data_IF_161775349172
#
_entry.id   IF_161775349172
#
_cell.length_a   1.000
_cell.length_b   1.000
_cell.length_c   1.000
_cell.angle_alpha   90.00
_cell.angle_beta   90.00
_cell.angle_gamma   90.00
#
_symmetry.space_group_name_H-M   'P 1'
#
loop_
_entity.id
_entity.type
_entity.pdbx_description
1 polymer ?
#
# COMPACT_ATOMS: atom_id res chain seq x y z
N UNK A 1 24.76 -0.04 1.83
CA UNK A 1 23.65 0.55 1.27
C UNK A 1 22.89 1.30 2.44
N UNK A 2 22.87 2.43 2.79
CA UNK A 2 21.54 3.48 3.25
C UNK A 2 20.64 3.28 2.71
N UNK A 3 19.77 2.73 3.09
CA UNK A 3 18.37 2.88 2.50
C UNK A 3 17.47 4.44 2.81
N UNK A 4 17.85 5.13 1.69
CA UNK A 4 17.54 6.51 1.87
C UNK A 4 16.38 6.95 0.60
N UNK A 5 15.08 7.34 1.26
CA UNK A 5 14.18 7.91 0.20
C UNK A 5 14.83 8.94 -0.21
N UNK A 6 14.31 8.99 -2.11
CA UNK A 6 14.33 10.21 -2.39
C UNK A 6 13.86 11.43 -1.76
N UNK A 7 14.63 12.81 -2.24
CA UNK A 7 13.71 13.56 -1.36
C UNK A 7 12.37 14.22 -1.40
N UNK A 8 11.80 14.15 -3.01
CA UNK A 8 10.34 14.45 -3.02
C UNK A 8 9.39 13.15 -2.98
N UNK A 9 9.79 12.30 -2.70
CA UNK A 9 9.08 10.99 -1.73
C UNK A 9 9.05 11.55 0.01
N UNK A 10 9.85 11.86 0.00
CA UNK A 10 10.23 12.17 1.58
C UNK A 10 9.09 12.95 1.80
N UNK A 11 9.59 14.51 0.99
CA UNK A 11 8.24 15.28 1.41
C UNK A 11 6.84 15.12 1.09
N UNK A 12 6.72 14.28 -0.07
CA UNK A 12 5.37 13.52 -0.27
C UNK A 12 4.82 13.22 0.73
N UNK A 13 5.55 12.10 1.75
CA UNK A 13 5.15 11.07 2.45
C UNK A 13 4.36 12.39 4.10
N UNK A 14 5.37 13.24 4.04
CA UNK A 14 5.20 13.83 5.09
C UNK A 14 3.96 14.93 4.53
N UNK A 15 3.79 15.55 3.17
CA UNK A 15 2.80 16.30 3.40
C UNK A 15 1.28 15.42 3.48
N UNK A 16 1.35 14.28 3.15
CA UNK A 16 -0.02 13.10 3.51
C UNK A 16 -0.06 12.79 5.09
N UNK A 17 0.76 13.23 6.06
CA UNK A 17 1.12 12.26 7.21
C UNK A 17 1.14 11.33 7.23
N UNK A 18 1.73 10.04 6.20
CA UNK A 18 2.00 9.23 6.46
C UNK A 18 1.81 8.13 7.67
N UNK A 19 3.12 8.60 8.17
CA UNK A 19 3.15 7.98 9.11
C UNK A 19 1.81 7.82 10.57
N UNK A 20 1.48 8.42 10.38
CA UNK A 20 -0.20 9.06 11.81
C UNK A 20 -1.05 8.50 11.19
N UNK A 21 -0.88 8.76 9.49
CA UNK A 21 -2.45 7.65 8.97
C UNK A 21 -1.83 6.07 8.92
N UNK A 22 -1.20 5.57 8.50
CA UNK A 22 -0.78 4.28 8.45
C UNK A 22 -0.60 3.77 10.15
N UNK A 23 -0.18 4.25 10.77
CA UNK A 23 -0.47 4.19 12.60
C UNK A 23 -1.79 3.78 12.55
N UNK A 24 -2.53 5.24 12.51
CA UNK A 24 -3.87 4.98 13.16
C UNK A 24 -5.15 3.89 11.84
N UNK A 25 -4.70 3.40 10.83
CA UNK A 25 -4.61 2.43 9.95
C UNK A 25 -4.29 0.94 11.00
N UNK A 26 -2.83 0.91 10.66
CA UNK A 26 -2.47 -0.42 12.03
C UNK A 26 -3.41 -0.50 13.10
N UNK A 27 -3.32 0.72 14.01
CA UNK A 27 -4.51 0.64 15.50
C UNK A 27 -6.13 -0.14 14.86
N UNK A 28 -6.79 0.84 14.13
CA UNK A 28 -8.14 0.50 13.26
C UNK A 28 -8.05 -1.01 12.96
N UNK A 29 -7.34 -1.47 12.14
CA UNK A 29 -7.30 -2.68 11.74
C UNK A 29 -6.97 -3.83 12.75
N UNK A 30 -6.29 -3.72 14.05
CA UNK A 30 -6.49 -4.58 15.49
C UNK A 30 -7.25 -4.25 16.46
N UNK A 31 -7.99 -3.34 16.52
CA UNK A 31 -9.27 -3.09 17.61
C UNK A 31 -10.08 -4.07 16.89
N UNK A 32 -10.64 -3.80 15.31
CA UNK A 32 -11.27 -4.98 15.14
C UNK A 32 -11.03 -6.43 14.06
N UNK A 33 -10.15 -6.17 14.42
CA UNK A 33 -8.97 -8.02 14.39
C UNK A 33 -9.93 -8.96 15.66
N UNK A 34 -10.59 -9.87 14.79
CA UNK A 34 -10.86 -11.45 15.59
C UNK A 34 -10.28 -12.20 14.91
N UNK A 35 -9.18 -12.71 16.35
CA UNK A 35 -8.66 -14.11 16.34
C UNK A 35 -9.14 -15.23 16.16
N UNK A 36 -10.24 -15.17 15.43
CA UNK A 36 -10.98 -16.76 15.54
C UNK A 36 -11.53 -16.78 14.22
N UNK A 37 -11.16 -15.71 13.49
CA UNK A 37 -11.54 -15.68 12.09
C UNK A 37 -10.41 -15.38 11.30
N UNK A 38 -9.55 -16.96 11.30
CA UNK A 38 -8.56 -17.01 10.32
C UNK A 38 -9.10 -17.75 8.79
N UNK A 39 -8.41 -16.60 8.34
CA UNK A 39 -8.67 -17.06 6.46
C UNK A 39 -7.22 -17.54 6.02
N UNK A 40 -6.66 -18.71 6.11
CA UNK A 40 -5.85 -19.31 5.88
C UNK A 40 -5.62 -19.13 4.15
N UNK A 41 -6.32 -18.96 3.25
CA UNK A 41 -6.31 -19.00 1.77
C UNK A 41 -7.01 -17.72 1.14
N UNK A 42 -7.04 -16.63 1.76
CA UNK A 42 -8.12 -15.35 1.34
C UNK A 42 -8.47 -15.74 -0.58
N UNK A 43 -9.36 -15.59 -0.44
CA UNK A 43 -10.12 -15.97 -2.34
C UNK A 43 -9.87 -14.68 -3.30
N UNK A 44 -9.09 -14.74 -3.61
CA UNK A 44 -8.02 -13.85 -4.44
C UNK A 44 -8.99 -13.06 -5.81
N UNK A 45 -10.07 -13.85 -6.03
CA UNK A 45 -11.22 -13.12 -7.13
C UNK A 45 -11.88 -12.47 -6.03
N UNK A 46 -12.60 -12.55 -5.04
CA UNK A 46 -13.76 -12.12 -3.87
C UNK A 46 -12.45 -10.75 -3.84
N UNK A 47 -11.34 -10.65 -3.43
CA UNK A 47 -10.52 -9.70 -3.31
C UNK A 47 -10.55 -8.29 -4.46
N UNK A 48 -10.55 -9.37 -5.57
CA UNK A 48 -10.43 -8.61 -7.24
C UNK A 48 -12.13 -7.52 -7.20
N UNK A 49 -13.27 -8.16 -6.70
CA UNK A 49 -14.41 -8.21 -6.72
C UNK A 49 -14.28 -6.82 -5.61
N UNK A 50 -13.91 -6.79 -4.71
CA UNK A 50 -13.73 -5.19 -3.63
C UNK A 50 -12.94 -4.43 -4.11
N UNK A 51 -11.66 -4.44 -4.71
CA UNK A 51 -10.95 -3.31 -5.31
C UNK A 51 -11.98 -3.13 -6.59
N UNK A 52 -12.63 -3.91 -7.22
CA UNK A 52 -13.54 -3.15 -8.39
C UNK A 52 -14.37 -2.49 -8.06
N UNK A 53 -15.12 -2.76 -7.39
CA UNK A 53 -15.95 -1.97 -6.26
C UNK A 53 -15.60 -0.68 -5.57
N UNK A 54 -14.24 -0.52 -5.19
CA UNK A 54 -13.27 0.60 -4.79
C UNK A 54 -13.10 1.51 -6.33
N UNK A 55 -13.36 0.80 -7.36
CA UNK A 55 -12.77 1.73 -8.31
C UNK A 55 -11.42 1.78 -9.45
N UNK A 56 -11.08 0.64 -8.81
CA UNK A 56 -9.89 0.04 -8.96
C UNK A 56 -9.70 -1.80 -9.82
N UNK A 57 -9.01 -1.57 -10.83
CA UNK A 57 -8.76 -2.91 -11.46
C UNK A 57 -7.63 -3.23 -10.97
N UNK A 58 -7.66 -4.84 -10.69
CA UNK A 58 -6.49 -5.47 -10.28
C UNK A 58 -5.67 -6.36 -11.09
N UNK A 59 -4.51 -6.93 -10.77
CA UNK A 59 -3.74 -7.97 -11.69
C UNK A 59 -3.53 -8.78 -10.56
N UNK A 60 -3.64 -9.95 -10.53
CA UNK A 60 -3.02 -11.07 -9.25
C UNK A 60 -1.14 -11.77 -9.65
N UNK A 61 -0.64 -11.47 -9.08
CA UNK A 61 0.74 -11.92 -9.47
C UNK A 61 0.92 -13.26 -8.82
N UNK A 62 0.55 -14.08 -9.51
CA UNK A 62 0.50 -15.65 -9.24
C UNK A 62 1.92 -16.13 -8.45
N UNK A 63 3.03 -15.45 -8.75
CA UNK A 63 4.61 -15.85 -8.38
C UNK A 63 4.82 -15.41 -7.33
N UNK A 64 4.74 -13.66 -7.12
CA UNK A 64 5.29 -13.26 -6.03
C UNK A 64 4.05 -12.42 -4.54
N UNK A 65 2.27 -13.33 -5.20
CA UNK A 65 1.92 -13.56 -4.33
C UNK A 65 1.06 -11.84 -3.98
N UNK A 66 0.99 -10.90 -4.76
CA UNK A 66 -0.05 -9.71 -4.62
C UNK A 66 -0.85 -9.51 -5.63
N UNK A 67 -1.52 -8.34 -5.30
CA UNK A 67 -2.72 -8.15 -6.10
C UNK A 67 -2.09 -6.22 -6.58
N UNK A 68 -1.53 -6.31 -7.95
CA UNK A 68 -1.37 -5.12 -8.24
C UNK A 68 -2.39 -4.22 -8.74
N UNK A 69 -2.60 -2.76 -8.22
CA UNK A 69 -3.25 -1.89 -8.81
C UNK A 69 -3.13 -0.70 -9.19
N UNK A 70 -3.82 0.37 -9.63
CA UNK A 70 -2.94 1.91 -10.73
C UNK A 70 -3.06 1.80 -11.93
N UNK A 71 -2.07 2.07 -12.34
CA UNK A 71 -1.73 2.50 -13.80
C UNK A 71 -1.25 0.64 -14.04
N UNK A 72 -2.12 0.14 -15.12
CA UNK A 72 -1.43 -0.79 -15.32
C UNK A 72 -0.97 -0.93 -16.95
N UNK A 73 -0.66 0.26 -17.56
CA UNK A 73 -0.15 0.06 -18.69
C UNK A 73 1.24 -0.12 -19.45
N UNK A 74 1.38 -0.10 -20.38
CA UNK A 74 3.46 -0.56 -21.19
C UNK A 74 3.61 0.90 -21.26
N UNK A 75 4.30 1.08 -20.66
CA UNK A 75 4.94 2.78 -20.79
C UNK A 75 4.28 4.27 -20.87
N UNK A 76 4.18 4.70 -19.75
CA UNK A 76 4.57 6.30 -19.35
C UNK A 76 5.31 6.43 -18.44
N UNK A 77 5.42 8.07 -19.09
CA UNK A 77 7.18 8.82 -18.89
C UNK A 77 6.68 9.00 -16.92
N UNK A 78 5.86 8.22 -16.46
CA UNK A 78 5.38 8.05 -15.03
C UNK A 78 4.54 6.93 -14.90
N UNK A 79 4.94 5.63 -13.75
CA UNK A 79 4.05 4.90 -13.85
C UNK A 79 3.89 4.85 -12.22
N UNK A 80 2.88 4.35 -11.28
CA UNK A 80 2.27 4.65 -10.13
C UNK A 80 1.68 3.29 -10.01
N UNK A 81 1.69 2.43 -9.14
CA UNK A 81 1.67 1.02 -8.86
C UNK A 81 1.44 0.96 -7.27
N UNK A 82 0.31 0.05 -7.01
CA UNK A 82 0.26 0.05 -5.51
C UNK A 82 0.02 -2.15 -5.61
N UNK A 83 1.22 -2.63 -5.06
CA UNK A 83 0.64 -3.73 -4.65
C UNK A 83 0.70 -4.01 -3.19
N UNK A 84 -0.33 -4.99 -2.86
CA UNK A 84 -1.00 -5.47 -2.09
C UNK A 84 -0.65 -6.83 -1.71
N UNK A 85 0.25 -7.51 -0.59
CA UNK A 85 0.38 -8.57 -0.52
C UNK A 85 -0.61 -8.93 0.02
N UNK A 86 -0.95 -10.33 0.19
CA UNK A 86 -1.92 -10.89 1.48
C UNK A 86 -1.50 -12.36 1.58
N UNK A 87 -1.53 -12.62 3.12
CA UNK A 87 -0.95 -13.62 3.65
C UNK A 87 -1.80 -14.44 5.19
N UNK A 88 -2.56 -15.15 4.89
CA UNK A 88 -3.71 -15.44 5.60
C UNK A 88 -4.53 -14.22 6.05
N UNK A 89 -4.65 -13.15 7.19
CA UNK A 89 -5.55 -12.12 7.40
C UNK A 89 -4.52 -11.29 7.56
N UNK A 90 -2.89 -11.27 6.88
CA UNK A 90 -2.01 -10.09 7.09
C UNK A 90 -2.13 -9.62 5.86
N UNK A 91 -2.00 -8.02 5.77
CA UNK A 91 -1.59 -7.10 4.54
C UNK A 91 -0.11 -6.57 4.51
N UNK A 92 0.38 -6.78 3.60
CA UNK A 92 1.27 -5.60 3.16
C UNK A 92 1.30 -5.14 2.10
N UNK A 93 2.02 -3.86 1.99
CA UNK A 93 1.36 -2.59 1.24
C UNK A 93 3.36 -1.99 0.51
N UNK A 94 2.89 -2.09 -0.52
CA UNK A 94 4.01 -1.54 -1.43
C UNK A 94 3.60 -0.51 -2.87
N UNK A 95 3.80 1.10 -2.26
CA UNK A 95 3.58 1.58 -3.84
C UNK A 95 4.92 1.96 -4.46
N UNK A 96 4.75 1.92 -5.48
CA UNK A 96 6.20 1.50 -6.41
C UNK A 96 5.46 2.56 -7.76
N UNK A 97 6.48 3.20 -7.96
CA UNK A 97 6.76 4.62 -8.70
C UNK A 97 8.05 4.63 -9.73
N UNK A 98 7.78 5.04 -10.84
CA UNK A 98 8.61 4.57 -11.74
C UNK A 98 8.60 6.25 -12.52
N UNK A 99 9.74 7.23 -12.66
CA UNK A 99 9.57 8.31 -13.26
C UNK A 99 10.99 8.14 -14.76
N UNK A 100 10.64 8.60 -15.59
CA UNK A 100 11.74 8.27 -16.89
C UNK A 100 12.49 6.89 -16.44
N UNK A 101 11.36 6.02 -16.62
CA UNK A 101 12.36 4.57 -16.27
C UNK A 101 12.88 4.21 -15.26
N UNK A 102 13.31 5.03 -14.15
CA UNK A 102 13.88 4.71 -13.03
C UNK A 102 12.82 4.49 -12.01
N UNK A 103 13.31 3.29 -11.35
CA UNK A 103 12.43 3.25 -10.05
C UNK A 103 12.89 4.67 -8.77
N UNK A 104 11.80 5.13 -8.79
CA UNK A 104 12.17 6.16 -7.75
C UNK A 104 11.11 5.34 -6.10
N UNK A 105 10.38 4.92 -6.25
CA UNK A 105 10.23 3.76 -4.77
C UNK A 105 9.75 3.05 -5.28
N UNK A 106 9.36 1.47 -4.30
CA UNK A 106 9.08 0.54 -4.26
C UNK A 106 9.86 -0.67 -3.17
N UNK A 107 9.71 0.14 -1.68
CA UNK A 107 9.99 -0.10 -1.00
C UNK A 107 8.72 -0.58 -0.13
N UNK A 108 8.53 -1.81 1.12
CA UNK A 108 6.99 -1.62 1.73
C UNK A 108 7.09 -0.71 2.62
N UNK A 109 5.71 0.11 3.03
CA UNK A 109 5.16 0.49 4.05
C UNK A 109 5.59 0.60 5.35
N UNK A 110 5.98 -0.77 5.71
CA UNK A 110 6.30 -1.08 7.26
C UNK A 110 8.19 -0.21 7.42
N UNK A 111 9.29 0.07 6.16
CA UNK A 111 9.77 1.11 5.95
C UNK A 111 9.79 2.20 6.16
N UNK A 112 8.97 3.00 5.55
CA UNK A 112 9.01 4.27 5.64
C UNK A 112 8.82 5.08 7.06
N UNK A 113 8.24 4.10 7.49
CA UNK A 113 7.94 4.71 9.27
C UNK A 113 10.26 4.88 10.11
N UNK A 114 10.52 4.01 9.48
CA UNK A 114 12.21 3.47 9.44
C UNK A 114 13.19 5.04 9.21
N UNK A 115 12.72 4.85 7.78
CA UNK A 115 13.26 5.94 6.98
C UNK A 115 12.91 7.65 7.61
N UNK A 116 11.74 7.73 7.66
CA UNK A 116 11.12 9.20 8.28
C UNK A 116 11.35 9.78 9.84
N UNK A 117 11.46 8.78 11.14
CA UNK A 117 11.47 8.60 12.41
C UNK A 117 12.75 8.07 12.61
N UNK A 118 13.28 6.66 12.55
CA UNK A 118 14.35 6.28 13.43
C UNK A 118 14.56 4.72 12.90
N UNK A 119 15.98 4.22 12.46
CA UNK A 119 15.89 2.77 12.11
C UNK A 119 14.76 1.46 13.24
N UNK A 120 14.52 2.16 14.64
CA UNK A 120 14.12 1.39 15.69
C UNK A 120 12.61 1.34 15.53
N UNK A 121 12.01 2.25 14.54
CA UNK A 121 10.24 2.84 14.74
C UNK A 121 9.78 1.38 13.89
N UNK A 122 8.56 0.85 14.75
CA UNK A 122 7.78 -0.33 13.76
C UNK A 122 6.49 0.23 14.17
N UNK A 123 5.95 -0.32 12.88
CA UNK A 123 4.46 0.43 12.81
C UNK A 123 3.72 -1.25 12.32
N UNK A 124 3.15 -1.81 13.19
CA UNK A 124 2.32 -2.96 12.97
C UNK A 124 1.72 -3.31 11.67
N UNK A 125 1.98 -4.67 10.93
CA UNK A 125 1.05 -4.83 9.66
C UNK A 125 -0.38 -4.89 10.32
N UNK A 126 -1.14 -4.63 9.24
CA UNK A 126 -2.51 -4.30 8.73
C UNK A 126 -3.23 -6.01 9.02
N UNK A 127 -4.07 -6.20 9.59
CA UNK A 127 -4.72 -7.16 10.25
C UNK A 127 -6.18 -6.90 9.42
N UNK A 128 -6.98 -7.89 8.51
CA UNK A 128 -8.49 -8.12 8.47
C UNK A 128 -9.33 -9.44 8.83
N UNK A 129 -10.33 -9.22 9.08
CA UNK A 129 -11.16 -10.61 10.00
C UNK A 129 -11.62 -11.39 9.34
N UNK A 130 -12.26 -10.31 7.89
CA UNK A 130 -13.50 -10.92 6.68
C UNK A 130 -13.43 -9.87 5.24
N UNK A 131 -14.29 -9.89 4.88
CA UNK A 131 -13.91 -9.36 3.60
C UNK A 131 -14.57 -7.83 3.62
N UNK A 132 -15.75 -7.88 4.70
CA UNK A 132 -16.30 -6.37 5.10
C UNK A 132 -15.32 -5.45 5.79
N UNK A 133 -14.60 -6.14 6.95
CA UNK A 133 -13.25 -4.97 7.44
C UNK A 133 -12.11 -4.89 6.57
N UNK A 134 -11.80 -5.97 5.24
CA UNK A 134 -10.74 -5.63 4.38
C UNK A 134 -11.28 -4.55 3.08
N UNK A 135 -12.81 -4.44 3.15
CA UNK A 135 -12.72 -3.37 2.03
C UNK A 135 -13.09 -1.71 2.64
N UNK A 136 -13.25 -2.40 4.30
CA UNK A 136 -13.15 -0.70 4.70
C UNK A 136 -11.58 -0.15 5.01
N UNK A 137 -10.53 -1.22 5.02
CA UNK A 137 -9.06 -1.13 5.22
C UNK A 137 -8.43 -0.95 3.49
N UNK A 138 -9.24 -1.45 2.49
CA UNK A 138 -8.65 -1.35 1.47
C UNK A 138 -8.85 0.22 0.77
N UNK A 139 -9.97 0.48 1.18
CA UNK A 139 -10.60 2.46 1.00
C UNK A 139 -9.88 3.02 1.48
N UNK A 140 -9.10 2.79 2.84
CA UNK A 140 -8.66 3.58 3.48
C UNK A 140 -6.67 3.63 3.25
N UNK A 141 -6.68 2.76 2.79
CA UNK A 141 -4.96 2.31 2.11
C UNK A 141 -5.12 3.35 0.12
N UNK A 142 -5.88 2.85 -0.60
CA UNK A 142 -6.34 3.02 -1.84
C UNK A 142 -6.61 5.02 -1.46
N UNK A 143 -7.17 5.59 -0.33
CA UNK A 143 -7.28 6.47 -0.47
C UNK A 143 -5.99 7.78 0.24
N UNK A 144 -5.31 6.63 0.97
CA UNK A 144 -3.53 7.20 1.35
C UNK A 144 -2.67 7.39 0.09
N UNK A 145 -2.99 6.11 -1.09
CA UNK A 145 -2.47 5.98 -2.51
C UNK A 145 -2.67 7.20 -3.09
N UNK A 146 -3.88 7.46 -3.38
CA UNK A 146 -4.31 8.46 -4.23
C UNK A 146 -3.86 10.14 -3.68
N UNK A 147 -3.72 10.12 -2.54
CA UNK A 147 -3.02 11.67 -1.58
C UNK A 147 -1.68 11.32 -1.76
N UNK A 148 -0.91 10.18 -1.75
CA UNK A 148 0.89 10.27 -2.40
C UNK A 148 1.02 10.68 -3.51
N UNK A 149 -0.33 10.10 -4.90
CA UNK A 149 -0.02 10.14 -6.20
C UNK A 149 -0.38 11.88 -6.75
N UNK A 150 -1.55 12.22 -6.13
CA UNK A 150 -1.42 13.61 -5.73
C UNK A 150 -0.14 14.77 -5.81
N UNK A 151 0.54 14.42 -4.66
CA UNK A 151 1.51 15.24 -3.94
C UNK A 151 2.86 15.12 -5.59
N UNK A 152 2.90 13.52 -5.78
CA UNK A 152 4.24 13.49 -7.05
C UNK A 152 4.10 14.07 -8.16
N UNK A 153 2.79 13.64 -8.96
CA UNK A 153 2.34 14.10 -10.31
C UNK A 153 2.89 15.43 -10.59
N UNK A 154 2.85 16.74 -9.68
CA UNK A 154 3.47 18.14 -9.97
C UNK A 154 4.82 17.71 -10.19
N UNK A 155 5.37 17.10 -9.59
CA UNK A 155 6.53 17.15 -9.33
C UNK A 155 7.69 15.88 -10.99
N UNK A 156 6.59 14.82 -11.44
CA UNK A 156 7.13 14.25 -12.03
C UNK A 156 6.25 14.65 -13.83
N UNK A 157 5.59 15.46 -14.05
CA UNK A 157 4.72 16.34 -15.08
C UNK A 157 6.21 16.49 -15.77
#
# INVERSE_FOLDING_TARGET
MSLKLKPEIETALKKIDFVNRYTELSSFSRENYDAEEIIPNPNIEEIQQILEKLGYKSVYDKKEKFLKVGELGDKKENLFYFNIGIKVNVLDFTWVVYHNDELRLGSPWSLYSRLLISPDTRIKPVLFSDYDSLEKILKIALGMYEDFKQELIPIYS
#
